data_IF_514188119609
#
_entry.id   IF_514188119609
#
_cell.length_a   1.000
_cell.length_b   1.000
_cell.length_c   1.000
_cell.angle_alpha   90.00
_cell.angle_beta   90.00
_cell.angle_gamma   90.00
#
_symmetry.space_group_name_H-M   'P 1'
#
loop_
_entity.id
_entity.type
_entity.pdbx_description
1 polymer ?
#
# COMPACT_ATOMS: atom_id res chain seq x y z
N UNK A 1 -7.75 -0.49 -4.65
CA UNK A 1 -7.41 -2.02 -3.85
C UNK A 1 -8.20 -2.55 -3.81
N UNK A 2 -9.76 -2.18 -3.92
CA UNK A 2 -10.94 -3.39 -3.54
C UNK A 2 -10.68 -3.94 -5.09
N UNK A 3 -10.62 -3.61 -5.53
CA UNK A 3 -10.68 -4.82 -6.98
C UNK A 3 -9.14 -5.45 -6.75
N UNK A 4 -7.91 -5.36 -6.76
CA UNK A 4 -6.98 -6.12 -6.65
C UNK A 4 -7.08 -7.06 -5.30
N UNK A 5 -7.80 -7.06 -4.31
CA UNK A 5 -8.49 -7.17 -3.01
C UNK A 5 -9.44 -8.69 -3.64
N UNK A 6 -10.61 -8.17 -4.51
CA UNK A 6 -11.56 -9.40 -5.12
C UNK A 6 -10.71 -9.89 -6.43
N UNK A 7 -10.01 -9.87 -7.15
CA UNK A 7 -8.87 -10.83 -7.65
C UNK A 7 -8.07 -11.65 -6.70
N UNK A 8 -7.63 -10.99 -5.97
CA UNK A 8 -6.48 -12.52 -5.17
C UNK A 8 -7.25 -13.02 -4.54
N UNK A 9 -8.95 -12.99 -4.06
CA UNK A 9 -10.03 -13.93 -3.46
C UNK A 9 -10.21 -14.58 -4.38
N UNK A 10 -10.11 -13.89 -5.77
CA UNK A 10 -10.85 -15.38 -6.90
C UNK A 10 -9.47 -16.12 -7.75
N UNK A 11 -8.62 -15.67 -7.18
CA UNK A 11 -7.14 -16.63 -7.50
C UNK A 11 -7.06 -18.05 -6.32
N UNK A 12 -7.11 -17.45 -5.09
CA UNK A 12 -7.18 -18.21 -3.66
C UNK A 12 -8.46 -19.69 -3.97
N UNK A 13 -9.47 -18.91 -4.15
CA UNK A 13 -11.09 -19.86 -4.38
C UNK A 13 -10.61 -20.65 -5.34
N UNK A 14 -10.38 -20.12 -6.92
CA UNK A 14 -10.97 -20.56 -8.17
C UNK A 14 -9.02 -21.10 -8.56
N UNK A 15 -8.43 -20.59 -7.86
CA UNK A 15 -7.14 -21.27 -8.73
C UNK A 15 -6.50 -20.20 -9.54
N UNK A 16 -5.60 -21.04 -10.40
CA UNK A 16 -4.67 -20.73 -11.59
C UNK A 16 -5.25 -20.11 -13.11
N UNK A 17 -6.50 -20.38 -12.95
CA UNK A 17 -7.32 -19.76 -13.70
C UNK A 17 -7.76 -18.12 -13.76
N UNK A 18 -7.76 -17.88 -12.84
CA UNK A 18 -7.38 -16.20 -11.66
C UNK A 18 -6.42 -15.31 -11.55
N UNK A 19 -5.57 -16.47 -11.65
CA UNK A 19 -4.37 -15.53 -11.59
C UNK A 19 -3.66 -14.35 -12.74
N UNK A 20 -3.76 -14.97 -13.65
CA UNK A 20 -3.49 -13.91 -14.56
C UNK A 20 -4.25 -12.36 -14.92
N UNK A 21 -5.64 -12.53 -14.19
CA UNK A 21 -6.43 -11.26 -13.84
C UNK A 21 -5.69 -10.51 -12.72
N UNK A 22 -5.25 -11.18 -11.74
CA UNK A 22 -4.66 -10.59 -10.62
C UNK A 22 -3.60 -9.76 -11.04
N UNK A 23 -2.38 -10.44 -11.52
CA UNK A 23 -0.87 -10.05 -11.98
C UNK A 23 -1.23 -9.10 -13.13
N UNK A 24 -1.92 -9.18 -13.86
CA UNK A 24 -1.94 -7.77 -14.55
C UNK A 24 -2.69 -6.43 -14.00
N UNK A 25 -3.84 -7.05 -13.08
CA UNK A 25 -4.46 -5.50 -12.31
C UNK A 25 -3.32 -4.95 -10.84
N UNK A 26 -2.41 -6.33 -10.79
CA UNK A 26 -1.04 -5.78 -10.02
C UNK A 26 -0.46 -4.78 -10.90
N UNK A 27 0.20 -5.27 -11.95
CA UNK A 27 1.50 -4.62 -13.15
C UNK A 27 0.74 -3.31 -13.58
N UNK A 28 -0.90 -2.90 -13.24
CA UNK A 28 -1.46 -1.77 -13.99
C UNK A 28 -0.95 -0.78 -12.82
N UNK A 29 -1.45 -1.20 -11.04
CA UNK A 29 -1.02 -0.74 -10.07
C UNK A 29 0.33 0.01 -9.89
N UNK A 30 1.56 -1.21 -10.11
CA UNK A 30 2.68 -0.94 -10.24
C UNK A 30 2.85 0.70 -11.09
N UNK A 31 2.26 0.28 -12.28
CA UNK A 31 2.46 1.29 -13.20
C UNK A 31 1.98 2.91 -12.88
N UNK A 32 0.85 3.09 -11.89
CA UNK A 32 0.69 3.77 -12.05
C UNK A 32 0.72 4.51 -10.21
N UNK A 33 0.86 3.43 -9.61
CA UNK A 33 0.97 4.20 -7.93
C UNK A 33 2.33 5.43 -8.30
N UNK A 34 3.60 4.98 -8.68
CA UNK A 34 4.79 6.20 -8.91
C UNK A 34 4.11 7.11 -9.35
N UNK A 35 3.74 7.44 -10.24
CA UNK A 35 3.25 9.32 -10.82
C UNK A 35 2.13 9.36 -9.58
N UNK A 36 0.82 8.67 -9.02
CA UNK A 36 0.06 8.95 -7.94
C UNK A 36 1.47 9.67 -6.55
N UNK A 37 2.27 8.98 -6.23
CA UNK A 37 3.46 9.36 -4.99
C UNK A 37 4.14 10.96 -5.82
N UNK A 38 4.30 11.26 -6.88
CA UNK A 38 5.07 12.13 -7.42
C UNK A 38 4.01 13.39 -7.49
N UNK A 39 2.93 12.94 -7.44
CA UNK A 39 1.75 14.05 -7.39
C UNK A 39 1.62 14.82 -6.29
N UNK A 40 1.19 14.01 -5.41
CA UNK A 40 1.43 14.21 -3.76
C UNK A 40 2.29 14.79 -3.00
N UNK A 41 3.94 14.29 -3.69
CA UNK A 41 4.89 14.84 -3.11
C UNK A 41 4.87 16.38 -3.26
N UNK A 42 4.78 16.97 -4.96
CA UNK A 42 5.65 17.51 -5.59
C UNK A 42 4.30 18.44 -5.63
N UNK A 43 2.67 18.30 -5.66
CA UNK A 43 1.94 19.14 -5.41
C UNK A 43 0.82 19.64 -4.25
N UNK A 44 0.51 18.22 -4.28
CA UNK A 44 -0.65 18.26 -3.19
C UNK A 44 0.03 18.36 -1.37
N UNK A 45 1.19 18.00 -1.15
CA UNK A 45 1.62 18.25 -0.12
C UNK A 45 2.61 19.60 0.29
N UNK A 46 3.06 20.16 -1.08
CA UNK A 46 3.14 21.47 -1.12
C UNK A 46 2.31 22.76 -0.64
N UNK A 47 0.94 22.26 -1.76
CA UNK A 47 0.10 23.41 -1.58
C UNK A 47 -0.85 22.99 0.00
N UNK A 48 -0.78 21.60 0.76
CA UNK A 48 -1.62 21.96 1.63
C UNK A 48 -0.51 22.65 2.48
N UNK A 49 0.64 22.39 2.90
CA UNK A 49 1.52 23.65 3.52
C UNK A 49 1.06 24.68 3.39
N UNK A 50 1.00 25.49 2.59
CA UNK A 50 0.35 26.87 1.94
C UNK A 50 -0.49 27.18 2.62
N UNK A 51 -1.83 26.14 2.57
CA UNK A 51 -3.04 26.46 2.67
C UNK A 51 -3.80 26.30 3.90
N UNK A 52 -3.07 25.23 4.59
CA UNK A 52 -3.88 24.46 5.99
C UNK A 52 -3.36 25.24 6.90
N UNK A 53 -4.56 25.86 8.00
CA UNK A 53 -3.93 26.36 9.18
C UNK A 53 -3.23 25.27 10.17
N UNK A 54 -2.93 25.88 11.50
CA UNK A 54 -2.47 24.93 12.49
C UNK A 54 -3.20 23.90 13.19
N UNK A 55 -4.75 24.51 13.05
CA UNK A 55 -5.83 23.68 13.32
C UNK A 55 -6.32 22.57 12.35
N UNK A 56 -6.10 22.58 11.45
CA UNK A 56 -6.76 21.59 9.77
C UNK A 56 -5.36 20.60 9.96
N UNK A 57 -3.86 20.78 10.66
CA UNK A 57 -2.96 20.25 10.71
C UNK A 57 -3.72 18.86 11.67
N UNK A 58 -3.77 19.65 13.15
CA UNK A 58 -3.64 19.15 14.17
C UNK A 58 -5.08 17.70 13.99
N UNK A 59 -6.29 18.63 13.36
CA UNK A 59 -7.61 17.70 12.71
C UNK A 59 -6.79 16.30 11.82
N UNK A 60 -6.31 16.59 10.97
CA UNK A 60 -5.58 15.60 10.04
C UNK A 60 -4.58 14.41 10.58
N UNK A 61 -3.79 15.43 11.74
CA UNK A 61 -2.69 14.23 12.05
C UNK A 61 -3.53 13.55 13.12
N UNK A 62 -4.53 13.76 13.71
CA UNK A 62 -5.31 13.26 14.79
C UNK A 62 -6.10 12.26 13.80
N UNK A 63 -6.30 12.13 12.29
CA UNK A 63 -7.34 11.33 12.18
C UNK A 63 -6.41 10.69 11.32
N UNK A 64 -4.80 10.64 11.25
CA UNK A 64 -3.73 9.62 10.57
C UNK A 64 -3.15 8.93 11.47
N UNK A 65 -3.47 9.16 12.36
CA UNK A 65 -2.52 8.66 14.06
C UNK A 65 -3.63 7.71 13.75
N UNK A 66 -5.33 7.61 13.34
CA UNK A 66 -6.27 6.40 13.58
C UNK A 66 -5.98 5.35 12.54
N UNK A 67 -5.36 5.55 11.60
CA UNK A 67 -5.28 4.93 10.67
C UNK A 67 -4.16 4.17 10.41
N UNK A 68 -3.56 3.43 11.41
CA UNK A 68 -2.04 3.18 11.88
C UNK A 68 -1.56 2.34 10.52
N UNK A 69 -0.36 3.09 9.97
CA UNK A 69 0.59 1.80 9.30
C UNK A 69 1.01 1.11 9.75
N UNK A 70 0.54 -0.29 9.09
CA UNK A 70 1.61 -1.70 10.26
C UNK A 70 2.70 -1.49 9.57
N UNK A 71 2.97 -0.68 7.82
CA UNK A 71 4.67 -1.09 7.90
C UNK A 71 5.55 0.15 8.51
N UNK A 72 5.19 0.61 8.95
CA UNK A 72 5.88 1.73 10.57
C UNK A 72 6.44 0.82 11.62
N UNK A 73 6.25 -0.19 11.73
CA UNK A 73 6.15 -0.93 12.82
C UNK A 73 5.62 -0.45 14.39
N UNK A 74 4.58 0.73 14.42
CA UNK A 74 4.31 1.11 15.52
C UNK A 74 2.92 0.46 15.71
N UNK A 75 2.37 0.31 14.51
CA UNK A 75 1.13 -0.61 14.27
C UNK A 75 0.65 -1.80 14.38
N UNK A 76 0.10 -2.63 14.76
CA UNK A 76 -0.23 -4.12 14.31
C UNK A 76 -0.71 -4.28 13.30
N UNK A 77 -0.13 -5.52 12.58
CA UNK A 77 -0.34 -5.94 10.94
C UNK A 77 -1.57 -6.33 11.60
N UNK A 78 -2.77 -6.36 10.22
CA UNK A 78 -3.90 -6.97 10.30
C UNK A 78 -3.40 -8.28 9.91
N UNK A 79 -4.02 -9.66 10.59
CA UNK A 79 -3.55 -10.73 10.92
C UNK A 79 -3.40 -11.76 9.89
N UNK A 80 -5.08 -11.00 8.84
CA UNK A 80 -5.24 -11.65 7.54
C UNK A 80 -3.96 -11.59 6.61
N UNK A 81 -3.22 -10.63 6.52
CA UNK A 81 -2.28 -10.46 5.52
C UNK A 81 -0.53 -10.50 5.96
N UNK A 82 -0.70 -11.15 7.15
CA UNK A 82 0.17 -11.38 8.26
C UNK A 82 0.74 -12.58 6.97
N UNK A 83 0.81 -13.66 6.86
CA UNK A 83 1.10 -14.34 5.80
C UNK A 83 1.65 -14.11 4.52
N UNK A 84 0.78 -13.27 4.18
CA UNK A 84 0.69 -12.92 2.17
C UNK A 84 2.20 -11.40 2.32
N UNK A 85 2.10 -10.97 3.76
CA UNK A 85 3.55 -10.11 3.85
C UNK A 85 4.31 -10.66 4.06
N UNK A 86 4.68 -11.63 4.76
CA UNK A 86 5.75 -12.26 5.46
C UNK A 86 6.55 -13.34 3.88
N UNK A 87 4.97 -13.64 3.63
CA UNK A 87 6.10 -14.19 1.43
C UNK A 87 6.43 -13.28 0.81
N UNK A 88 5.84 -12.17 0.84
CA UNK A 88 6.54 -10.80 0.23
C UNK A 88 7.62 -10.64 0.41
N UNK A 89 7.92 -10.15 1.85
CA UNK A 89 9.39 -9.61 2.45
C UNK A 89 10.68 -10.62 2.06
N UNK A 90 10.43 -12.44 2.74
CA UNK A 90 11.20 -12.99 2.24
C UNK A 90 11.25 -13.21 0.89
N UNK A 91 10.54 -12.83 -0.18
CA UNK A 91 11.29 -12.56 -1.68
C UNK A 91 11.25 -11.66 -2.09
N UNK A 92 11.20 -10.59 -1.54
CA UNK A 92 11.93 -9.37 -2.30
C UNK A 92 12.79 -9.39 -2.52
N UNK A 93 13.40 -8.43 -2.84
CA UNK A 93 15.27 -8.50 -2.64
C UNK A 93 15.61 -7.23 -2.05
N UNK A 94 16.62 -6.74 -1.48
CA UNK A 94 16.65 -5.66 -0.77
C UNK A 94 16.81 -4.37 -1.47
N UNK A 95 16.05 -3.82 -1.02
CA UNK A 95 16.28 -3.06 0.37
C UNK A 95 14.65 -3.28 1.06
N UNK A 96 14.10 -3.42 0.30
CA UNK A 96 12.42 -4.29 0.54
C UNK A 96 11.96 -5.52 1.21
N UNK A 97 13.13 -6.45 1.21
CA UNK A 97 12.78 -7.88 1.64
C UNK A 97 14.47 -8.70 1.70
N UNK A 98 14.03 -9.43 2.77
CA UNK A 98 15.50 -10.24 3.12
C UNK A 98 15.97 -11.66 2.12
N UNK A 99 15.65 -11.47 1.35
CA UNK A 99 16.03 -12.17 -0.01
C UNK A 99 17.57 -11.83 -0.45
N UNK A 100 18.09 -12.38 -0.18
CA UNK A 100 19.92 -11.92 -0.97
C UNK A 100 19.62 -11.95 -2.17
N UNK A 101 20.14 -10.80 -3.55
CA UNK A 101 19.63 -11.02 -4.96
C UNK A 101 20.52 -11.90 -5.06
#
# INVERSE_FOLDING_TARGET
>A
MRELQHLLLAWELLGASSRSAFELAVLRYLDFYPEHMRLEETVVRPEARRRLSPQDWAERDAAFATNGDPLTGTYPRDPVYDRLFTRIVMRAPAPIGVSAG
#
